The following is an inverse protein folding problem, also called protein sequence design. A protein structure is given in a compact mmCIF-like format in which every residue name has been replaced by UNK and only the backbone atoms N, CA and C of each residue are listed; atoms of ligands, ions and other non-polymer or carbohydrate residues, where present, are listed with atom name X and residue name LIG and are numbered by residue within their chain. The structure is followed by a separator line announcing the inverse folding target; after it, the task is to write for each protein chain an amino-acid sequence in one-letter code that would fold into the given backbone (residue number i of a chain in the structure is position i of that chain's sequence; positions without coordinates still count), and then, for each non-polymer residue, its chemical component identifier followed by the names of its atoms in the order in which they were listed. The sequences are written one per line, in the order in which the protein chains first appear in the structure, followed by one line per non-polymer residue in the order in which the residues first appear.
data_IF_828225717082
#
_entry.id   IF_828225717082
#
_cell.length_a   1.000
_cell.length_b   1.000
_cell.length_c   1.000
_cell.angle_alpha   90.00
_cell.angle_beta   90.00
_cell.angle_gamma   90.00
#
_symmetry.space_group_name_H-M   'P 1'
#
loop_
_entity.id
_entity.type
_entity.pdbx_description
1 polymer ?
#
# COMPACT_ATOMS: atom_id res chain seq x y z
N UNK A 1 7.81 0.28 10.66
CA UNK A 1 7.62 -0.58 9.44
C UNK A 1 5.90 -1.35 9.71
N UNK A 2 6.40 -2.20 10.45
CA UNK A 2 5.25 -3.35 10.39
C UNK A 2 3.51 -2.57 11.12
N UNK A 3 3.49 -1.64 11.54
CA UNK A 3 1.84 -1.39 11.86
C UNK A 3 1.23 -0.94 10.56
N UNK A 4 2.13 0.33 9.72
CA UNK A 4 1.37 0.53 8.59
C UNK A 4 1.09 -0.01 7.68
N UNK A 5 1.93 -0.84 6.93
CA UNK A 5 2.05 -1.66 6.12
C UNK A 5 1.44 -3.04 6.24
N UNK A 6 1.67 -3.44 7.41
CA UNK A 6 0.85 -4.45 7.67
C UNK A 6 -1.26 -4.29 7.88
N UNK A 7 -1.46 -2.88 8.87
CA UNK A 7 -2.51 -2.68 8.36
C UNK A 7 -3.52 -2.37 7.34
N UNK A 8 -2.54 -2.03 5.91
CA UNK A 8 -2.66 -1.76 4.90
C UNK A 8 -2.78 -3.14 4.16
N UNK A 9 -2.51 -3.98 4.24
CA UNK A 9 -2.27 -5.21 3.09
C UNK A 9 -3.32 -6.01 4.46
N UNK A 10 -3.84 -6.00 5.70
CA UNK A 10 -5.06 -6.77 6.05
C UNK A 10 -6.21 -6.26 5.64
N UNK A 11 -6.02 -5.32 5.66
CA UNK A 11 -7.57 -4.52 4.76
C UNK A 11 -8.06 -4.91 3.89
N UNK A 12 -7.30 -4.46 2.80
CA UNK A 12 -7.38 -4.91 1.63
C UNK A 12 -7.28 -6.36 1.53
N UNK A 13 -7.11 -7.35 1.76
CA UNK A 13 -6.72 -9.23 1.97
C UNK A 13 -8.06 -9.13 2.59
N UNK A 14 -9.01 -8.43 3.46
CA UNK A 14 -10.34 -8.60 4.36
C UNK A 14 -11.48 -7.76 3.21
N UNK A 15 -11.43 -7.23 2.31
CA UNK A 15 -12.21 -6.53 1.39
C UNK A 15 -12.45 -6.94 0.19
N UNK A 16 -11.18 -7.39 -0.09
CA UNK A 16 -11.10 -7.90 -1.65
C UNK A 16 -11.98 -9.04 -2.24
N UNK A 17 -12.52 -10.13 -1.71
CA UNK A 17 -13.31 -11.01 -1.67
C UNK A 17 -14.91 -10.18 -1.89
N UNK A 18 -15.07 -9.41 -1.45
CA UNK A 18 -16.33 -8.63 -1.10
C UNK A 18 -16.66 -7.61 -2.70
N UNK A 19 -15.53 -6.98 -3.09
CA UNK A 19 -15.16 -6.69 -4.27
C UNK A 19 -15.01 -7.41 -5.24
N UNK A 20 -14.37 -8.44 -4.98
CA UNK A 20 -14.74 -9.36 -6.02
C UNK A 20 -16.33 -10.21 -6.50
N UNK A 21 -16.58 -10.55 -5.82
CA UNK A 21 -18.30 -10.96 -6.12
C UNK A 21 -19.11 -10.08 -6.17
N UNK A 22 -18.72 -8.26 -5.69
CA UNK A 22 -19.82 -6.97 -6.21
C UNK A 22 -19.47 -6.82 -7.90
N UNK A 23 -18.22 -7.12 -8.27
CA UNK A 23 -17.46 -6.90 -9.19
C UNK A 23 -17.25 -5.42 -9.76
N UNK A 24 -16.77 -4.53 -8.54
CA UNK A 24 -16.78 -3.52 -8.53
C UNK A 24 -16.36 -2.94 -6.86
N UNK A 25 -15.86 -1.64 -7.32
CA UNK A 25 -15.30 -1.33 -5.66
C UNK A 25 -13.64 -0.10 -6.24
N UNK A 26 -13.18 0.32 -5.44
CA UNK A 26 -11.85 0.83 -5.59
C UNK A 26 -10.96 0.80 -4.04
N UNK A 27 -10.13 0.31 -4.04
CA UNK A 27 -8.69 0.70 -2.32
C UNK A 27 -8.34 1.95 -3.41
N UNK A 28 -8.15 2.13 -2.02
CA UNK A 28 -7.51 3.62 -2.20
C UNK A 28 -6.64 4.06 -0.76
N UNK A 29 -5.06 3.75 -1.37
CA UNK A 29 -3.95 3.75 0.08
C UNK A 29 -3.52 4.95 0.06
N UNK A 30 -2.92 5.52 0.97
CA UNK A 30 -2.21 6.80 1.41
C UNK A 30 -0.67 6.85 1.29
N UNK A 31 -0.01 6.96 0.22
CA UNK A 31 1.58 7.25 1.00
C UNK A 31 2.30 8.36 1.50
N UNK A 32 3.13 8.42 0.90
CA UNK A 32 4.56 9.83 1.05
C UNK A 32 5.21 10.06 0.31
N UNK A 33 5.80 11.19 0.11
CA UNK A 33 6.91 11.74 -0.58
C UNK A 33 7.94 11.12 -0.09
N UNK A 34 8.11 10.61 0.91
CA UNK A 34 9.52 9.86 1.40
C UNK A 34 9.50 8.25 1.04
N UNK A 35 8.42 7.88 0.50
CA UNK A 35 8.39 6.92 -0.09
C UNK A 35 9.04 6.72 -1.92
N UNK A 36 9.21 8.04 -2.12
CA UNK A 36 9.77 7.87 -3.41
C UNK A 36 11.22 8.60 -3.61
N UNK A 37 11.61 9.54 -2.67
CA UNK A 37 12.89 9.76 -2.33
C UNK A 37 13.31 9.72 -1.19
N UNK A 38 14.37 9.81 -0.80
CA UNK A 38 15.24 9.95 0.42
C UNK A 38 15.69 11.40 0.94
N UNK A 39 15.40 11.87 2.08
CA UNK A 39 16.76 13.02 2.44
C UNK A 39 18.08 12.44 2.69
N UNK A 40 18.79 13.16 2.38
CA UNK A 40 20.21 13.41 2.17
C UNK A 40 20.89 12.85 3.18
N UNK A 41 20.57 12.96 4.42
CA UNK A 41 20.98 12.29 6.18
C UNK A 41 20.10 11.35 6.01
N UNK A 42 19.61 10.34 5.06
CA UNK A 42 18.80 9.16 5.80
C UNK A 42 17.94 9.34 6.43
N UNK A 43 17.48 10.60 7.07
CA UNK A 43 16.47 10.61 7.99
C UNK A 43 14.85 9.77 7.44
N UNK A 44 14.33 9.12 8.52
CA UNK A 44 13.15 8.49 8.70
C UNK A 44 12.85 7.57 7.34
N UNK A 45 14.29 6.99 7.74
CA UNK A 45 14.28 5.31 6.61
C UNK A 45 13.45 4.26 6.97
N UNK A 46 13.15 4.16 8.42
CA UNK A 46 12.22 3.04 8.32
C UNK A 46 10.28 4.13 7.96
N UNK A 47 10.03 4.95 8.20
CA UNK A 47 9.01 5.45 7.57
C UNK A 47 8.81 5.52 6.12
N UNK A 48 9.65 6.22 4.81
CA UNK A 48 10.38 6.28 4.06
C UNK A 48 10.02 4.73 3.33
N UNK A 49 10.75 3.71 3.80
CA UNK A 49 10.57 2.50 3.28
C UNK A 49 9.29 1.78 3.62
N UNK A 50 8.47 1.69 4.48
CA UNK A 50 7.49 1.99 5.06
C UNK A 50 5.97 2.16 3.93
N UNK A 51 6.18 3.61 3.47
CA UNK A 51 5.30 4.19 2.08
C UNK A 51 5.88 3.92 1.13
N UNK A 52 7.05 3.39 0.92
CA UNK A 52 7.28 2.87 -0.44
C UNK A 52 7.02 1.57 -0.66
N UNK A 53 6.72 0.34 0.40
CA UNK A 53 5.92 -0.89 0.45
C UNK A 53 4.59 -0.93 0.07
N UNK A 54 4.49 0.34 0.52
CA UNK A 54 2.83 0.49 0.34
C UNK A 54 2.20 1.23 -1.23
N UNK A 55 3.30 1.83 -1.29
CA UNK A 55 3.09 2.39 -3.16
C UNK A 55 2.94 1.30 -4.02
N UNK A 56 4.13 0.45 -3.89
CA UNK A 56 4.43 -0.77 -4.59
C UNK A 56 3.40 -1.91 -4.23
N UNK A 57 2.87 -1.97 -2.80
CA UNK A 57 1.74 -3.10 -2.87
C UNK A 57 0.47 -3.05 -3.48
N UNK A 58 -0.10 -1.61 -3.42
CA UNK A 58 -1.21 -1.08 -4.56
C UNK A 58 -1.01 -0.96 -5.80
N UNK A 59 0.16 -1.27 -6.19
CA UNK A 59 0.31 -1.62 -7.95
C UNK A 59 0.35 -2.53 -8.11
N UNK A 60 0.71 -3.81 -7.44
CA UNK A 60 0.71 -5.27 -7.16
C UNK A 60 -0.78 -5.47 -7.03
N UNK A 61 -1.10 -5.16 -5.99
CA UNK A 61 -2.96 -5.22 -5.91
C UNK A 61 -3.83 -5.25 -7.03
N UNK A 62 -3.32 -3.94 -7.32
CA UNK A 62 -3.94 -3.49 -8.71
C UNK A 62 -4.19 -4.62 -9.62
N UNK A 63 -3.10 -5.15 -10.27
CA UNK A 63 -2.81 -6.40 -11.37
C UNK A 63 -3.24 -7.33 -10.64
N UNK A 64 -3.20 -7.90 -9.72
CA UNK A 64 -3.87 -9.32 -9.10
C UNK A 64 -5.36 -9.11 -9.25
N UNK A 65 -6.22 -8.30 -9.02
CA UNK A 65 -7.32 -8.05 -9.01
C UNK A 65 -8.01 -7.57 -10.58
N UNK A 66 -7.08 -7.52 -11.70
CA UNK A 66 -7.82 -7.58 -13.24
C UNK A 66 -7.73 -5.82 -12.86
N UNK A 67 -7.86 -4.72 -12.45
CA UNK A 67 -7.48 -3.77 -12.77
C UNK A 67 -6.00 -2.96 -13.32
#
# INVERSE_FOLDING_TARGET
VSTNLFATVYRCNAVTPVMKRQRSGKIITVSSVAGLSSPADGGYVHYGATKAAIAQYTLYLAQNLGC
#
